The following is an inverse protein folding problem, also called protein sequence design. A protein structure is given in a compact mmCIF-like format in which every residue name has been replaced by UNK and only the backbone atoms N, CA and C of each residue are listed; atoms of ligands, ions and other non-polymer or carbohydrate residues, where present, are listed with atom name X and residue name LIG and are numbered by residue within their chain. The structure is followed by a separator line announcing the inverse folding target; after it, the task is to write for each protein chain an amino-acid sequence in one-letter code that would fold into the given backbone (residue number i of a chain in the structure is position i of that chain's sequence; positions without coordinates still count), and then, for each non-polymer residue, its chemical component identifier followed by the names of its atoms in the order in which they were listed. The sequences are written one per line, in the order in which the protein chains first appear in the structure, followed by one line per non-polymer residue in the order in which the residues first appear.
data_IF_013618999888
#
_entry.id   IF_013618999888
#
_cell.length_a   1.000
_cell.length_b   1.000
_cell.length_c   1.000
_cell.angle_alpha   90.00
_cell.angle_beta   90.00
_cell.angle_gamma   90.00
#
_symmetry.space_group_name_H-M   'P 1'
#
loop_
_entity.id
_entity.type
_entity.pdbx_description
1 polymer ?
#
# COMPACT_ATOMS: atom_id res chain seq x y z
N UNK A 1 3.77 20.08 -18.30
CA UNK A 1 2.71 19.57 -18.03
C UNK A 1 2.02 19.98 -16.66
N UNK A 2 0.70 20.35 -16.62
CA UNK A 2 -0.24 20.69 -15.90
C UNK A 2 -0.35 19.81 -14.50
N UNK A 3 -0.06 20.24 -13.65
CA UNK A 3 -0.77 19.24 -12.40
C UNK A 3 -1.93 19.17 -12.00
N UNK A 4 -2.48 18.00 -12.04
CA UNK A 4 -3.65 17.43 -11.29
C UNK A 4 -3.50 17.70 -10.05
N UNK A 5 -4.07 18.36 -8.98
CA UNK A 5 -4.23 17.96 -7.19
C UNK A 5 -5.34 17.14 -7.02
N UNK A 6 -4.85 16.75 -6.03
CA UNK A 6 -6.41 15.68 -5.24
C UNK A 6 -5.86 16.28 -3.67
N UNK A 7 -7.31 16.93 -3.13
CA UNK A 7 -7.63 17.07 -1.91
C UNK A 7 -7.83 15.88 -1.02
N UNK A 8 -7.48 16.25 0.57
CA UNK A 8 -7.93 14.90 1.69
C UNK A 8 -9.06 14.38 0.84
N UNK A 9 -9.65 15.22 1.13
CA UNK A 9 -11.38 14.63 1.38
C UNK A 9 -11.58 13.38 0.21
N UNK A 10 -10.67 14.33 -0.92
CA UNK A 10 -11.11 13.64 -2.14
C UNK A 10 -10.25 12.41 -2.25
N UNK A 11 -9.12 12.32 -1.68
CA UNK A 11 -8.28 11.20 -1.32
C UNK A 11 -8.33 10.23 -0.46
N UNK A 12 -9.00 10.44 0.68
CA UNK A 12 -10.02 9.24 1.21
C UNK A 12 -10.92 8.60 0.64
N UNK A 13 -11.73 9.41 0.00
CA UNK A 13 -12.82 8.56 -1.58
C UNK A 13 -12.03 7.64 -2.81
N UNK A 14 -10.53 7.97 -2.63
CA UNK A 14 -10.13 7.52 -3.94
C UNK A 14 -9.84 5.77 -3.67
N UNK A 15 -9.16 5.48 -2.66
CA UNK A 15 -8.98 4.29 -2.07
C UNK A 15 -10.50 3.17 -2.33
N UNK A 16 -11.61 3.51 -2.07
CA UNK A 16 -12.69 2.73 -1.83
C UNK A 16 -12.95 2.43 -3.46
N UNK A 17 -12.72 3.47 -3.67
CA UNK A 17 -13.08 3.91 -5.54
C UNK A 17 -12.06 2.76 -6.24
N UNK A 18 -10.99 2.34 -5.79
CA UNK A 18 -9.85 2.07 -6.15
C UNK A 18 -10.36 0.23 -6.03
N UNK A 19 -10.83 0.01 -4.82
CA UNK A 19 -10.95 -1.12 -4.83
C UNK A 19 -12.46 -1.83 -5.25
N UNK A 20 -13.51 -0.70 -5.72
CA UNK A 20 -14.96 -0.94 -6.39
C UNK A 20 -14.43 -1.17 -7.93
N UNK A 21 -13.81 -0.62 -8.19
CA UNK A 21 -12.73 -1.18 -9.73
C UNK A 21 -12.21 -2.43 -10.02
N UNK A 22 -11.95 -3.00 -8.98
CA UNK A 22 -11.08 -4.52 -8.66
C UNK A 22 -9.95 -4.17 -8.48
N UNK A 23 -9.39 -3.09 -8.27
CA UNK A 23 -8.29 -2.94 -7.84
C UNK A 23 -7.53 -3.45 -6.58
N UNK A 24 -6.65 -3.61 -6.10
CA UNK A 24 -5.80 -4.10 -4.97
C UNK A 24 -4.80 -2.97 -4.22
N UNK A 25 -5.38 -2.01 -3.50
CA UNK A 25 -4.50 -1.01 -2.46
C UNK A 25 -3.78 -1.37 -1.71
N UNK A 26 -2.54 -1.40 -2.08
CA UNK A 26 -1.00 -1.67 -0.85
C UNK A 26 -0.87 -0.38 -0.17
N UNK A 27 -0.65 0.10 0.57
CA UNK A 27 -0.32 0.63 1.56
C UNK A 27 0.43 0.60 3.16
N UNK A 28 0.91 1.93 3.10
CA UNK A 28 1.52 1.77 4.68
C UNK A 28 0.32 2.06 5.40
N UNK A 29 0.21 0.70 6.78
CA UNK A 29 -0.42 0.55 7.41
C UNK A 29 0.19 0.34 8.90
N UNK A 30 -0.86 0.85 10.09
CA UNK A 30 -0.35 0.18 11.42
C UNK A 30 -0.46 -1.17 11.76
N UNK A 31 0.37 -2.13 12.08
CA UNK A 31 0.28 -2.99 12.32
C UNK A 31 1.13 -3.35 13.66
N UNK A 32 0.28 -3.93 14.92
CA UNK A 32 1.27 -4.20 15.86
C UNK A 32 2.15 -3.02 16.15
N UNK A 33 2.28 -2.01 16.45
CA UNK A 33 2.96 -0.78 16.41
C UNK A 33 4.07 -0.69 15.68
N UNK A 34 4.15 -1.26 14.17
CA UNK A 34 5.18 -0.98 13.06
C UNK A 34 4.38 -0.23 11.91
N UNK A 35 5.11 0.40 11.74
CA UNK A 35 4.75 1.07 9.86
C UNK A 35 5.08 -0.42 8.99
N UNK A 36 4.07 -0.88 8.53
CA UNK A 36 4.04 -1.64 7.42
C UNK A 36 3.37 -1.65 5.89
N UNK A 37 3.70 -2.52 4.70
CA UNK A 37 3.15 -2.15 3.98
C UNK A 37 1.89 -3.55 3.52
N UNK A 38 0.98 -3.33 3.47
CA UNK A 38 -0.26 -4.20 3.75
C UNK A 38 -1.53 -3.73 3.17
N UNK A 39 -2.61 -4.75 2.61
CA UNK A 39 -3.63 -4.34 1.99
C UNK A 39 -4.67 -3.37 2.61
N UNK A 40 -5.04 -2.68 2.04
CA UNK A 40 -5.95 -1.33 2.86
C UNK A 40 -7.76 -1.35 2.20
N UNK A 41 -8.44 -0.82 2.66
CA UNK A 41 -9.90 -0.63 2.14
C UNK A 41 -10.16 0.53 2.31
N UNK A 42 -10.13 1.19 3.13
CA UNK A 42 -9.79 2.70 3.42
C UNK A 42 -8.94 3.49 4.41
N UNK A 43 -8.51 5.09 3.80
CA UNK A 43 -7.88 6.14 3.75
C UNK A 43 -7.51 6.09 5.41
N UNK A 44 -8.25 6.06 6.14
CA UNK A 44 -8.12 5.79 7.77
C UNK A 44 -7.24 5.32 8.58
N UNK A 45 -6.78 3.86 7.44
CA UNK A 45 -5.99 2.92 7.75
C UNK A 45 -4.87 3.15 7.40
N UNK A 46 -4.28 4.14 7.19
CA UNK A 46 -3.04 4.98 6.87
C UNK A 46 -2.82 5.24 8.37
N UNK A 47 -1.32 5.91 8.56
CA UNK A 47 -0.55 5.72 9.72
C UNK A 47 -0.65 7.28 9.86
N UNK A 48 -1.64 7.92 9.73
CA UNK A 48 -1.53 9.54 9.58
C UNK A 48 -1.13 9.80 10.60
N UNK A 49 -0.85 11.17 10.98
CA UNK A 49 0.51 11.81 12.14
C UNK A 49 1.29 10.61 12.92
N UNK A 50 1.98 9.77 12.41
CA UNK A 50 2.46 8.48 12.53
C UNK A 50 3.80 8.91 12.33
N UNK A 51 5.04 8.57 13.04
CA UNK A 51 6.22 8.15 12.40
C UNK A 51 6.85 7.29 13.25
N UNK A 52 8.44 6.67 12.46
CA UNK A 52 9.00 5.91 13.36
C UNK A 52 10.45 5.89 13.59
N UNK A 53 11.12 5.62 14.71
CA UNK A 53 12.24 6.12 15.20
C UNK A 53 13.11 4.90 15.11
N UNK A 54 14.31 4.75 14.61
CA UNK A 54 15.22 3.69 14.42
C UNK A 54 16.42 4.30 15.10
N UNK A 55 17.34 2.91 16.00
CA UNK A 55 18.02 2.79 16.61
C UNK A 55 18.89 0.94 16.44
N UNK A 56 20.25 1.16 16.73
CA UNK A 56 20.56 -0.30 17.11
C UNK A 56 19.69 -0.77 17.78
N UNK A 57 19.57 -2.10 16.98
CA UNK A 57 18.60 -2.70 17.54
C UNK A 57 17.07 -2.28 17.95
N UNK A 58 16.81 -1.15 17.89
CA UNK A 58 15.76 -0.61 17.87
C UNK A 58 14.77 0.12 16.87
N UNK A 59 13.43 -0.52 16.95
CA UNK A 59 12.06 0.70 16.55
C UNK A 59 10.83 0.71 17.60
N UNK A 60 10.75 2.07 17.32
CA UNK A 60 9.58 2.66 17.43
C UNK A 60 8.71 3.08 17.14
N UNK A 61 7.17 3.38 16.53
CA UNK A 61 6.46 4.18 16.52
C UNK A 61 6.41 5.59 17.55
N UNK A 62 6.35 6.15 17.16
CA UNK A 62 5.72 8.30 17.65
C UNK A 62 4.66 8.92 16.95
N UNK A 63 4.12 9.47 17.70
CA UNK A 63 3.13 10.34 17.38
C UNK A 63 3.92 11.55 17.04
N UNK A 64 3.14 12.07 15.93
CA UNK A 64 3.84 13.73 15.20
C UNK A 64 2.72 14.81 15.68
N UNK A 65 3.43 16.25 15.67
CA UNK A 65 2.72 17.19 16.01
C UNK A 65 1.47 17.67 14.59
N UNK A 66 1.53 16.78 13.93
CA UNK A 66 1.20 17.20 12.43
C UNK A 66 0.26 15.62 11.89
N UNK A 67 -0.55 16.21 10.84
CA UNK A 67 -1.52 15.11 10.41
C UNK A 67 -1.13 14.57 9.05
N UNK A 68 0.98 14.36 8.75
CA UNK A 68 0.90 14.27 7.55
C UNK A 68 0.47 12.74 7.29
N UNK A 69 -0.18 12.69 6.19
CA UNK A 69 -0.03 11.32 5.14
C UNK A 69 0.87 10.30 5.42
N UNK A 70 2.29 10.94 4.82
CA UNK A 70 2.93 10.27 4.53
C UNK A 70 4.10 10.75 4.95
N UNK A 71 4.49 10.58 6.43
CA UNK A 71 5.38 11.64 7.24
C UNK A 71 6.47 10.38 8.41
N UNK A 72 6.54 9.64 7.59
CA UNK A 72 7.34 8.17 7.48
C UNK A 72 8.31 7.73 7.09
N UNK A 73 9.18 6.86 7.48
CA UNK A 73 10.10 6.12 6.67
C UNK A 73 9.57 4.81 6.25
N UNK A 74 9.55 4.42 4.78
CA UNK A 74 9.68 2.70 4.54
C UNK A 74 9.97 1.61 5.50
N UNK A 75 8.88 1.29 6.18
CA UNK A 75 9.36 0.41 7.51
C UNK A 75 9.67 -1.41 6.85
N UNK A 76 10.58 -2.55 7.45
CA UNK A 76 11.26 -3.32 7.07
C UNK A 76 10.38 -4.30 6.10
N UNK A 77 8.79 -4.62 6.45
CA UNK A 77 7.90 -4.99 5.41
C UNK A 77 7.38 -3.88 4.19
N UNK A 78 8.43 -3.93 3.57
CA UNK A 78 8.23 -3.24 2.10
C UNK A 78 7.49 -3.78 0.89
N UNK A 79 7.09 -2.86 -0.12
CA UNK A 79 6.29 -3.54 -0.94
C UNK A 79 6.62 -4.51 -1.65
N UNK A 80 8.00 -5.07 -1.73
CA UNK A 80 8.50 -6.03 -2.61
C UNK A 80 7.56 -7.92 -2.08
N UNK A 81 7.36 -7.42 -0.88
CA UNK A 81 5.97 -9.15 -0.75
C UNK A 81 5.30 -9.19 -1.93
N UNK A 82 4.57 -7.75 -2.26
CA UNK A 82 3.78 -7.70 -3.17
C UNK A 82 4.61 -7.93 -4.60
N UNK A 83 5.21 -6.86 -4.88
CA UNK A 83 5.84 -6.77 -6.41
C UNK A 83 7.04 -7.94 -7.04
N UNK A 84 7.07 -8.57 -5.82
CA UNK A 84 8.10 -9.94 -6.01
C UNK A 84 7.68 -11.06 -5.23
N UNK A 85 6.57 -11.65 -5.57
CA UNK A 85 6.31 -12.69 -5.04
C UNK A 85 7.25 -14.15 -5.24
N UNK A 86 6.75 -14.99 -4.38
CA UNK A 86 7.92 -16.37 -4.57
C UNK A 86 7.64 -16.93 -5.83
N UNK A 87 6.31 -17.20 -5.90
CA UNK A 87 6.05 -17.78 -7.18
C UNK A 87 5.00 -16.95 -7.88
N UNK A 88 5.39 -16.46 -9.38
CA UNK A 88 4.70 -15.99 -10.25
C UNK A 88 4.13 -16.67 -11.40
N UNK A 89 2.78 -16.30 -12.01
CA UNK A 89 2.72 -16.92 -13.17
C UNK A 89 2.60 -16.49 -14.07
N UNK A 90 3.69 -17.12 -15.29
CA UNK A 90 4.56 -16.60 -16.34
C UNK A 90 3.63 -16.41 -17.43
N UNK A 91 2.62 -17.30 -17.78
CA UNK A 91 1.81 -17.64 -18.70
C UNK A 91 0.37 -18.31 -18.22
N UNK A 92 -0.72 -17.86 -18.78
CA UNK A 92 -1.41 -18.89 -18.76
C UNK A 92 -2.22 -19.54 -20.00
N UNK A 93 -2.27 -20.69 -19.81
CA UNK A 93 -2.80 -21.34 -21.42
C UNK A 93 -4.32 -21.60 -21.02
N UNK A 94 -5.02 -21.49 -21.74
CA UNK A 94 -6.65 -22.68 -21.74
C UNK A 94 -6.52 -22.72 -23.48
N UNK A 95 -6.82 -24.35 -23.49
CA UNK A 95 -6.99 -25.31 -24.97
C UNK A 95 -8.52 -24.60 -25.22
N UNK A 96 -8.86 -24.58 -26.50
CA UNK A 96 -9.37 -24.49 -27.27
C UNK A 96 -9.98 -25.07 -28.17
N UNK A 97 -11.35 -25.37 -28.92
CA UNK A 97 -11.18 -25.89 -29.69
C UNK A 97 -10.27 -26.20 -30.94
N UNK A 98 -10.13 -24.95 -31.47
CA UNK A 98 -9.10 -24.10 -32.58
C UNK A 98 -7.41 -24.70 -31.95
N UNK A 99 -7.10 -25.16 -30.92
CA UNK A 99 -5.59 -24.88 -30.33
C UNK A 99 -5.63 -24.23 -28.98
N UNK A 100 -4.24 -23.39 -29.01
CA UNK A 100 -4.40 -22.82 -27.45
C UNK A 100 -4.37 -21.12 -27.92
N UNK A 101 -5.26 -21.09 -26.67
CA UNK A 101 -5.33 -19.14 -25.99
C UNK A 101 -4.76 -18.87 -24.61
N UNK A 102 -4.21 -17.71 -24.75
CA UNK A 102 -3.28 -17.11 -24.34
C UNK A 102 -4.10 -16.10 -23.12
#
# INVERSE_FOLDING_TARGET
MSGRVIDTERFDSLIPLLASLGYMVVAPTMHEGVIVYDTISDASELPIGWTDEHGPGTYRTRRRDDNAYFGYVVGPRTLRAFLTPPQQTLLTITHAETGLAF
#
